data_IF_701573520845
#
_entry.id   IF_701573520845
#
_cell.length_a   1.000
_cell.length_b   1.000
_cell.length_c   1.000
_cell.angle_alpha   90.00
_cell.angle_beta   90.00
_cell.angle_gamma   90.00
#
_symmetry.space_group_name_H-M   'P 1'
#
loop_
_entity.id
_entity.type
_entity.pdbx_description
1 polymer ?
#
# COMPACT_ATOMS: atom_id res chain seq x y z
N UNK A 1 0.49 -40.03 -10.31
CA UNK A 1 0.70 -38.95 -10.91
C UNK A 1 -0.60 -37.95 -10.82
N UNK A 2 -0.66 -37.26 -9.64
CA UNK A 2 -1.70 -36.25 -9.25
C UNK A 2 -1.65 -35.10 -10.20
N UNK A 3 -2.46 -34.64 -11.22
CA UNK A 3 -2.20 -33.48 -11.91
C UNK A 3 -2.05 -32.23 -10.77
N UNK A 4 -1.43 -31.12 -10.83
CA UNK A 4 -1.47 -30.05 -9.86
C UNK A 4 -3.07 -29.32 -10.24
N UNK A 5 -3.70 -28.90 -9.63
CA UNK A 5 -4.62 -28.34 -9.74
C UNK A 5 -4.60 -26.61 -9.78
N UNK A 6 -5.03 -26.18 -10.90
CA UNK A 6 -4.75 -24.78 -11.32
C UNK A 6 -4.80 -23.58 -10.44
N UNK A 7 -4.96 -23.96 -8.82
CA UNK A 7 -4.98 -22.96 -8.45
C UNK A 7 -3.57 -23.05 -7.56
N UNK A 8 -3.19 -24.74 -7.19
CA UNK A 8 -1.54 -24.55 -6.77
C UNK A 8 -1.31 -24.17 -7.18
N UNK A 9 -0.80 -24.16 -8.84
CA UNK A 9 0.22 -23.55 -9.75
C UNK A 9 0.18 -22.17 -9.73
N UNK A 10 -1.25 -21.13 -9.63
CA UNK A 10 -1.40 -20.09 -9.17
C UNK A 10 -0.95 -19.42 -8.02
N UNK A 11 -1.02 -20.01 -6.83
CA UNK A 11 -0.46 -19.86 -5.64
C UNK A 11 1.27 -19.94 -6.44
N UNK A 12 1.26 -20.96 -6.68
CA UNK A 12 3.05 -20.97 -6.82
C UNK A 12 3.90 -19.88 -7.74
N UNK A 13 3.03 -19.38 -8.78
CA UNK A 13 3.68 -18.24 -9.58
C UNK A 13 3.48 -17.09 -8.64
N UNK A 14 2.34 -17.07 -8.42
CA UNK A 14 2.39 -15.86 -7.18
C UNK A 14 3.28 -15.83 -6.15
N UNK A 15 4.06 -16.60 -5.38
CA UNK A 15 5.11 -16.56 -4.27
C UNK A 15 5.66 -16.61 -5.17
N UNK A 16 6.21 -17.20 -5.95
CA UNK A 16 7.73 -16.86 -6.73
C UNK A 16 7.84 -15.03 -7.20
N UNK A 17 6.67 -14.62 -7.98
CA UNK A 17 7.03 -13.42 -8.04
C UNK A 17 7.19 -12.57 -7.26
N UNK A 18 6.02 -12.63 -5.64
CA UNK A 18 6.75 -11.54 -4.65
C UNK A 18 7.54 -12.12 -3.77
N UNK A 19 8.50 -13.05 -4.19
CA UNK A 19 9.98 -13.52 -3.83
C UNK A 19 11.09 -13.09 -4.22
N UNK A 20 11.00 -12.67 -5.87
CA UNK A 20 11.70 -11.46 -6.64
C UNK A 20 11.89 -10.23 -6.18
N UNK A 21 10.99 -9.82 -5.11
CA UNK A 21 10.78 -8.22 -4.64
C UNK A 21 12.11 -7.86 -3.71
N UNK A 22 13.28 -7.49 -3.54
CA UNK A 22 14.15 -6.80 -2.16
C UNK A 22 13.10 -6.15 -1.28
N UNK A 23 13.69 -6.38 -0.05
CA UNK A 23 12.94 -6.34 0.95
C UNK A 23 13.45 -4.86 1.05
N UNK A 24 12.41 -4.08 1.99
CA UNK A 24 12.98 -2.69 2.25
C UNK A 24 14.08 -2.51 3.13
N UNK A 25 15.07 -1.49 3.22
CA UNK A 25 15.88 -1.34 4.31
C UNK A 25 15.29 -0.42 5.17
N UNK A 26 15.60 -0.29 6.42
CA UNK A 26 14.17 0.65 7.28
C UNK A 26 14.80 2.33 6.98
N UNK A 27 15.75 2.18 5.90
CA UNK A 27 15.71 3.88 5.95
C UNK A 27 14.39 4.25 4.48
N UNK A 28 14.91 3.26 3.61
CA UNK A 28 13.87 3.15 2.70
C UNK A 28 12.41 3.28 3.30
N UNK A 29 12.23 2.79 4.20
CA UNK A 29 10.56 2.40 4.87
C UNK A 29 10.16 4.10 5.13
N UNK A 30 11.37 4.87 5.81
CA UNK A 30 11.26 5.79 6.14
C UNK A 30 11.18 6.94 5.34
N UNK A 31 11.80 7.15 3.98
CA UNK A 31 11.68 8.05 2.70
C UNK A 31 10.17 7.80 2.17
N UNK A 32 10.20 6.03 1.91
CA UNK A 32 8.74 5.87 1.57
C UNK A 32 7.36 6.52 2.03
N UNK A 33 7.39 6.04 3.32
CA UNK A 33 6.37 6.42 4.21
C UNK A 33 6.11 7.92 4.11
N UNK A 34 7.40 8.59 4.32
CA UNK A 34 7.11 10.13 4.08
C UNK A 34 6.19 10.58 2.98
N UNK A 35 6.80 9.89 1.90
CA UNK A 35 6.15 10.39 0.43
C UNK A 35 4.55 9.80 0.19
N UNK A 36 4.67 8.49 0.43
CA UNK A 36 3.31 8.28 1.25
C UNK A 36 2.22 9.62 1.65
N UNK A 37 2.91 10.05 2.64
CA UNK A 37 2.17 10.49 3.79
C UNK A 37 2.05 12.23 3.18
N UNK A 38 2.64 12.44 2.62
CA UNK A 38 2.73 13.69 1.63
C UNK A 38 1.90 13.36 0.82
N UNK A 39 1.63 12.81 -0.17
CA UNK A 39 0.62 11.97 -1.11
C UNK A 39 -1.01 12.09 -0.50
N UNK A 40 -1.27 11.45 0.89
CA UNK A 40 -2.29 11.39 1.47
C UNK A 40 -2.54 12.72 1.68
N UNK A 41 -2.14 13.57 2.52
CA UNK A 41 -2.54 14.91 2.80
C UNK A 41 -2.44 15.76 1.70
N UNK A 42 -2.22 15.57 0.70
CA UNK A 42 -2.54 16.86 -0.86
C UNK A 42 -4.13 15.73 -1.12
N UNK A 43 -4.19 14.66 -1.42
CA UNK A 43 -5.07 13.59 -1.87
C UNK A 43 -6.35 13.73 -0.71
N UNK A 44 -6.21 14.17 0.63
CA UNK A 44 -7.12 14.22 1.62
C UNK A 44 -8.09 15.76 1.25
N UNK A 45 -6.83 16.67 0.85
CA UNK A 45 -7.08 18.31 0.82
C UNK A 45 -7.81 18.30 -0.82
N UNK A 46 -7.89 17.34 -1.32
CA UNK A 46 -8.21 17.38 -2.53
C UNK A 46 -9.81 17.15 -2.24
N UNK A 47 -10.10 15.95 -1.67
CA UNK A 47 -11.44 15.46 -1.63
C UNK A 47 -12.39 16.44 -0.53
N UNK A 48 -11.67 17.42 0.14
CA UNK A 48 -12.36 18.28 0.88
C UNK A 48 -12.85 19.43 0.17
N UNK A 49 -11.70 19.59 -0.53
CA UNK A 49 -12.13 20.85 -1.64
C UNK A 49 -12.99 20.39 -2.47
N UNK A 50 -13.35 19.09 -2.95
CA UNK A 50 -14.57 18.59 -4.11
C UNK A 50 -15.95 18.51 -2.97
N UNK A 51 -15.95 18.03 -1.75
CA UNK A 51 -17.04 18.12 -1.09
C UNK A 51 -17.57 19.86 -1.17
N UNK A 52 -16.53 20.98 -0.68
CA UNK A 52 -16.69 22.47 -0.95
C UNK A 52 -17.11 22.70 -2.12
N UNK A 53 -16.66 22.45 -3.25
CA UNK A 53 -17.40 22.94 -4.86
C UNK A 53 -18.27 22.23 -4.87
N UNK A 54 -18.74 20.91 -4.28
CA UNK A 54 -19.52 19.78 -4.64
C UNK A 54 -19.20 19.36 -6.29
N UNK A 55 -18.07 19.74 -6.68
CA UNK A 55 -17.82 18.96 -7.65
C UNK A 55 -16.23 18.55 -8.11
N UNK A 56 -15.75 17.72 -9.31
CA UNK A 56 -14.11 17.44 -9.10
C UNK A 56 -13.80 19.04 -9.17
N UNK A 57 -12.73 19.49 -8.31
CA UNK A 57 -11.41 20.49 -8.33
C UNK A 57 -10.75 20.61 -9.68
N UNK A 58 -10.25 21.24 -10.32
CA UNK A 58 -9.47 21.47 -11.60
C UNK A 58 -8.04 21.13 -10.50
N UNK A 59 -7.38 20.48 -11.30
CA UNK A 59 -5.13 20.61 -11.02
C UNK A 59 -5.27 22.27 -10.44
N UNK A 60 -5.27 23.09 -11.09
CA UNK A 60 -5.67 24.48 -10.31
C UNK A 60 -6.04 24.61 -8.96
N UNK A 61 -7.03 24.58 -9.17
CA UNK A 61 -7.72 24.99 -7.45
C UNK A 61 -7.23 24.43 -6.65
N UNK A 62 -6.83 23.00 -6.44
CA UNK A 62 -6.32 22.08 -5.91
C UNK A 62 -4.77 22.48 -5.73
N UNK A 63 -4.04 22.87 -6.52
CA UNK A 63 -2.82 23.72 -6.68
C UNK A 63 -2.79 24.82 -5.59
N UNK A 64 -3.59 25.34 -5.78
CA UNK A 64 -3.65 26.81 -4.84
C UNK A 64 -4.45 26.44 -3.61
N UNK A 65 -5.08 25.78 -3.35
CA UNK A 65 -5.54 25.29 -2.10
C UNK A 65 -4.78 24.70 -1.38
N UNK A 66 -3.78 23.90 -1.98
CA UNK A 66 -2.43 23.17 -1.24
C UNK A 66 -1.08 24.15 -1.32
N UNK A 67 -1.71 25.36 -1.73
CA UNK A 67 -0.37 26.41 -1.99
C UNK A 67 0.71 26.20 -2.34
N UNK A 68 0.72 25.46 -3.14
CA UNK A 68 2.05 24.51 -4.39
C UNK A 68 1.44 24.91 -5.19
N UNK A 69 2.56 25.16 -6.52
CA UNK A 69 2.39 24.91 -8.28
C UNK A 69 1.98 23.67 -8.58
N UNK A 70 1.42 23.29 -9.63
CA UNK A 70 0.73 22.20 -10.70
C UNK A 70 1.93 21.15 -10.52
N UNK A 71 3.26 21.48 -10.92
CA UNK A 71 3.98 20.77 -11.17
C UNK A 71 4.64 20.00 -10.07
N UNK A 72 4.78 20.55 -8.85
CA UNK A 72 5.37 20.05 -7.53
C UNK A 72 4.25 19.61 -7.18
N UNK A 73 2.59 19.53 -7.14
CA UNK A 73 1.75 18.61 -6.76
C UNK A 73 1.84 17.55 -7.29
N UNK A 74 1.78 17.61 -8.87
CA UNK A 74 2.07 16.45 -9.40
C UNK A 74 3.25 15.24 -9.19
N UNK A 75 4.38 16.04 -8.86
CA UNK A 75 5.54 15.16 -8.42
C UNK A 75 5.33 14.55 -7.40
N UNK A 76 4.86 15.11 -6.31
CA UNK A 76 4.48 14.49 -4.96
C UNK A 76 3.30 13.81 -4.95
N UNK A 77 1.82 13.89 -5.73
CA UNK A 77 1.24 12.35 -6.31
C UNK A 77 1.68 11.35 -6.39
N UNK A 78 2.62 11.60 -8.09
CA UNK A 78 3.60 10.39 -8.26
C UNK A 78 4.28 10.09 -7.84
N UNK A 79 4.96 10.68 -6.94
CA UNK A 79 6.13 10.33 -5.90
C UNK A 79 5.29 9.15 -5.00
N UNK A 80 4.29 9.52 -4.40
CA UNK A 80 3.57 8.99 -3.10
C UNK A 80 3.13 7.61 -4.10
N UNK A 81 2.50 7.77 -5.10
CA UNK A 81 1.40 6.68 -5.35
C UNK A 81 3.38 5.53 -6.15
N UNK A 82 4.16 5.67 -6.37
CA UNK A 82 5.33 5.06 -6.02
C UNK A 82 5.79 4.47 -5.00
N UNK A 83 5.99 5.28 -4.34
CA UNK A 83 6.71 4.72 -2.81
C UNK A 83 5.70 3.95 -2.06
N UNK A 84 4.37 4.17 -2.25
CA UNK A 84 3.14 3.29 -1.71
C UNK A 84 3.14 1.65 -2.55
N UNK A 85 3.25 1.93 -3.38
CA UNK A 85 3.34 0.65 -4.61
C UNK A 85 4.77 -0.62 -4.40
N UNK A 86 5.93 0.22 -4.20
CA UNK A 86 6.88 0.27 -3.42
C UNK A 86 6.67 -0.66 -2.22
N UNK A 87 6.57 0.27 -1.23
CA UNK A 87 6.20 -0.54 0.20
C UNK A 87 4.67 -1.25 0.55
N UNK A 88 3.71 -1.67 -0.58
CA UNK A 88 3.24 -2.67 -0.61
C UNK A 88 3.75 -4.00 -1.18
N UNK A 89 4.67 -4.05 -2.34
CA UNK A 89 5.27 -5.01 -3.42
C UNK A 89 6.16 -5.52 -1.96
N UNK A 90 6.99 -5.20 -1.15
CA UNK A 90 8.02 -5.61 -0.52
C UNK A 90 7.76 -6.06 0.92
N UNK A 91 6.47 -6.34 1.17
CA UNK A 91 5.72 -6.44 2.16
C UNK A 91 4.69 -7.50 2.25
N UNK A 92 4.44 -8.33 0.70
CA UNK A 92 3.47 -9.16 0.36
C UNK A 92 3.60 -10.41 0.89
N UNK A 93 5.14 -10.84 1.10
CA UNK A 93 5.78 -11.73 2.09
C UNK A 93 4.96 -12.29 3.47
N UNK A 94 4.86 -10.70 3.97
CA UNK A 94 4.32 -10.47 5.16
C UNK A 94 2.91 -10.98 5.47
N UNK A 95 2.10 -10.45 4.61
CA UNK A 95 1.08 -10.81 4.23
C UNK A 95 0.62 -12.74 3.98
N UNK A 96 1.62 -12.90 3.54
CA UNK A 96 1.50 -14.67 3.08
C UNK A 96 1.76 -15.30 4.38
N UNK A 97 2.80 -14.76 5.02
CA UNK A 97 3.13 -15.21 6.23
C UNK A 97 1.98 -15.12 7.37
N UNK A 98 0.79 -14.45 7.69
CA UNK A 98 -0.21 -13.80 8.38
C UNK A 98 -1.36 -15.03 7.69
N UNK A 99 -1.39 -15.08 6.14
CA UNK A 99 -2.61 -15.56 5.97
C UNK A 99 -2.54 -16.93 6.29
N UNK A 100 -1.24 -17.71 6.19
CA UNK A 100 -0.93 -18.80 6.63
C UNK A 100 -2.26 -19.48 7.52
N UNK A 101 -1.64 -18.68 8.98
CA UNK A 101 -2.30 -18.89 9.71
C UNK A 101 -3.85 -19.25 9.80
N UNK A 102 -4.61 -19.01 8.97
CA UNK A 102 -5.99 -18.77 8.90
C UNK A 102 -6.36 -20.15 7.83
N UNK A 103 -5.37 -20.52 7.08
CA UNK A 103 -6.02 -21.85 5.86
C UNK A 103 -7.11 -22.51 6.53
N UNK A 104 -7.01 -22.71 7.63
CA UNK A 104 -8.53 -23.81 8.11
C UNK A 104 -9.34 -23.13 8.21
N UNK A 105 -10.07 -21.73 7.78
CA UNK A 105 -11.45 -21.30 8.20
C UNK A 105 -11.83 -21.31 6.94
N UNK A 106 -12.60 -22.44 5.78
CA UNK A 106 -13.65 -22.40 4.83
C UNK A 106 -13.28 -21.62 3.78
N UNK A 107 -12.42 -21.00 3.47
CA UNK A 107 -11.77 -19.83 2.50
C UNK A 107 -10.25 -20.06 1.36
N UNK A 108 -10.44 -20.22 0.72
CA UNK A 108 -9.77 -19.99 -0.50
C UNK A 108 -8.35 -19.42 0.05
N UNK A 109 -7.02 -19.94 0.27
CA UNK A 109 -5.82 -18.86 0.48
C UNK A 109 -5.37 -18.14 -0.43
N UNK A 110 -5.70 -17.75 -1.57
CA UNK A 110 -5.70 -16.44 -2.00
C UNK A 110 -6.78 -15.37 -1.96
N UNK A 111 -7.67 -15.80 -1.49
CA UNK A 111 -9.07 -14.84 -0.90
C UNK A 111 -8.46 -13.94 0.61
N UNK A 112 -7.76 -15.00 1.23
CA UNK A 112 -7.09 -15.19 2.64
C UNK A 112 -5.83 -13.72 2.06
N UNK A 113 -5.15 -13.81 1.28
CA UNK A 113 -4.01 -13.23 0.85
C UNK A 113 -4.28 -11.93 0.16
N UNK A 114 -5.91 -12.06 -0.50
CA UNK A 114 -5.75 -10.97 -1.08
C UNK A 114 -6.76 -9.80 -0.24
N UNK A 115 -7.41 -10.39 0.90
CA UNK A 115 -8.27 -9.51 1.94
C UNK A 115 -6.57 -8.99 3.04
N UNK A 116 -5.67 -9.81 2.80
CA UNK A 116 -4.56 -9.37 3.97
C UNK A 116 -3.62 -8.18 3.13
N UNK A 117 -3.97 -8.12 1.84
CA UNK A 117 -3.18 -7.59 0.75
C UNK A 117 -3.61 -6.38 0.87
N UNK A 118 -5.21 -6.05 1.23
CA UNK A 118 -6.03 -4.82 1.45
C UNK A 118 -5.84 -4.36 2.79
N UNK A 119 -5.50 -4.98 3.87
CA UNK A 119 -4.87 -4.50 5.28
C UNK A 119 -3.72 -3.93 5.13
N UNK A 120 -2.86 -4.56 4.18
CA UNK A 120 -1.64 -3.83 3.61
C UNK A 120 -1.35 -2.49 3.25
N UNK A 121 -2.26 -2.08 2.65
CA UNK A 121 -2.65 -0.92 1.64
C UNK A 121 -2.73 -0.07 3.01
N UNK A 122 -3.85 -0.19 3.09
CA UNK A 122 -4.47 0.77 4.22
C UNK A 122 -3.62 0.68 5.45
N UNK A 123 -2.58 -0.41 5.68
CA UNK A 123 -1.46 0.31 6.84
C UNK A 123 -0.35 0.99 6.05
N UNK A 124 -0.33 0.57 5.04
CA UNK A 124 0.87 1.67 4.30
C UNK A 124 0.22 2.96 4.50
N UNK A 125 -1.05 3.21 4.26
CA UNK A 125 -1.48 5.20 3.73
C UNK A 125 -1.55 5.60 5.36
N UNK A 126 -1.72 4.77 6.21
CA UNK A 126 -2.05 5.38 7.91
C UNK A 126 -0.24 5.29 8.62
N UNK A 127 0.60 4.81 7.98
CA UNK A 127 2.11 4.54 8.24
C UNK A 127 2.63 5.37 8.89
N UNK A 128 2.91 6.13 10.00
CA UNK A 128 3.80 7.19 10.78
C UNK A 128 5.34 6.55 10.47
N UNK A 129 6.12 7.05 9.48
CA UNK A 129 7.22 6.67 9.95
C UNK A 129 8.41 7.89 11.06
N UNK A 130 7.31 8.24 11.38
CA UNK A 130 8.49 9.47 12.77
C UNK A 130 8.23 8.94 14.33
N UNK A 131 7.01 7.04 14.42
CA UNK A 131 7.16 6.73 15.70
C UNK A 131 7.88 5.60 15.81
N UNK A 132 9.08 5.83 14.67
CA UNK A 132 10.38 4.97 15.41
C UNK A 132 10.12 3.51 15.33
N UNK A 133 8.97 2.88 15.09
CA UNK A 133 9.22 1.61 14.62
C UNK A 133 8.88 0.73 13.30
N UNK A 134 9.31 -0.39 13.19
CA UNK A 134 9.17 -0.99 11.70
C UNK A 134 8.08 -1.02 11.33
N UNK A 135 8.10 -0.56 10.06
CA UNK A 135 7.02 -0.61 9.14
C UNK A 135 5.99 -1.70 9.49
N UNK A 136 7.01 -3.32 9.39
CA UNK A 136 6.06 -4.42 9.60
C UNK A 136 5.25 -4.87 10.96
N UNK A 137 5.86 -4.17 11.87
CA UNK A 137 5.67 -4.06 13.02
C UNK A 137 3.84 -3.66 13.22
N UNK A 138 3.72 -2.26 12.42
CA UNK A 138 2.66 -1.69 12.34
C UNK A 138 1.82 -2.32 11.21
N UNK A 139 2.36 -2.59 10.28
CA UNK A 139 1.36 -3.50 9.27
C UNK A 139 0.89 -4.88 9.76
N UNK A 140 1.53 -5.62 10.48
CA UNK A 140 0.95 -6.62 11.07
C UNK A 140 -0.54 -6.74 11.47
N UNK A 141 -0.79 -5.57 12.11
CA UNK A 141 -2.23 -5.44 12.95
C UNK A 141 -3.84 -4.99 11.77
N UNK A 142 -2.98 -4.58 10.54
CA UNK A 142 -3.77 -3.85 9.57
C UNK A 142 -3.96 -5.13 8.26
N UNK A 143 -3.18 -6.51 8.65
CA UNK A 143 -3.24 -7.61 8.11
C UNK A 143 -4.11 -8.62 8.71
N UNK A 144 -3.72 -8.69 10.10
CA UNK A 144 -4.57 -9.68 10.92
C UNK A 144 -5.77 -9.71 10.88
#
# INVERSE_FOLDING_TARGET
TTKPTFSADMVRTYLHEIGRVPLLTHEQEIVYGKQVQQMMTVLEAKDALAETLQREPTNQEWADYVGQDEATLKKMVTQGTRAKRKMIEANLRLVVAIAKKYQKRNMEFLDLIQEGTLGLERGVEKFDPTRGYKFSTYAYWWIR
#
